data_IF_553403276462
#
_entry.id   IF_553403276462
#
_cell.length_a   1.000
_cell.length_b   1.000
_cell.length_c   1.000
_cell.angle_alpha   90.00
_cell.angle_beta   90.00
_cell.angle_gamma   90.00
#
_symmetry.space_group_name_H-M   'P 1'
#
loop_
_entity.id
_entity.type
_entity.pdbx_description
1 polymer ?
#
# COMPACT_ATOMS: atom_id res chain seq x y z
N UNK A 1 12.00 4.97 13.37
CA UNK A 1 11.32 3.87 14.29
C UNK A 1 9.42 4.01 13.49
N UNK A 2 8.49 5.25 13.54
CA UNK A 2 7.47 5.20 13.20
C UNK A 2 7.15 4.83 11.90
N UNK A 3 8.43 4.40 10.71
CA UNK A 3 7.72 4.45 9.50
C UNK A 3 8.01 2.47 9.51
N UNK A 4 8.59 1.88 10.56
CA UNK A 4 8.66 0.27 10.48
C UNK A 4 7.30 0.31 11.11
N UNK A 5 7.16 0.84 12.30
CA UNK A 5 5.19 0.33 12.82
C UNK A 5 4.55 0.30 12.01
N UNK A 6 4.35 1.69 11.20
CA UNK A 6 3.22 2.01 10.46
C UNK A 6 3.03 0.46 9.34
N UNK A 7 4.25 0.42 8.87
CA UNK A 7 4.26 -0.24 7.64
C UNK A 7 3.87 -1.81 8.30
N UNK A 8 4.69 -2.35 9.21
CA UNK A 8 4.25 -3.42 9.98
C UNK A 8 2.83 -3.32 10.23
N UNK A 9 2.33 -2.74 10.68
CA UNK A 9 1.12 -2.94 11.17
C UNK A 9 0.03 -2.57 9.85
N UNK A 10 -0.19 -1.86 9.15
CA UNK A 10 -0.51 -2.30 7.37
C UNK A 10 -0.17 -3.72 6.83
N UNK A 11 1.00 -4.00 6.83
CA UNK A 11 1.62 -5.12 6.25
C UNK A 11 0.37 -6.36 7.00
N UNK A 12 0.47 -6.55 8.04
CA UNK A 12 0.11 -7.70 9.21
C UNK A 12 -1.43 -8.09 8.72
N UNK A 13 -2.61 -6.24 8.82
CA UNK A 13 -3.27 -6.35 7.94
C UNK A 13 -4.29 -6.83 6.46
N UNK A 14 -3.21 -6.12 5.96
CA UNK A 14 -2.98 -6.79 4.26
C UNK A 14 -3.37 -8.25 4.15
N UNK A 15 -1.95 -8.76 4.97
CA UNK A 15 -2.26 -10.29 4.51
C UNK A 15 -3.59 -11.10 5.63
N UNK A 16 -3.82 -10.68 5.90
CA UNK A 16 -5.09 -11.06 6.88
C UNK A 16 -6.26 -10.64 6.01
N UNK A 17 -6.41 -9.54 5.46
CA UNK A 17 -7.34 -9.47 4.39
C UNK A 17 -7.35 -10.18 3.03
N UNK A 18 -6.13 -10.31 2.61
CA UNK A 18 -5.88 -11.13 1.81
C UNK A 18 -6.15 -12.93 1.71
N UNK A 19 -6.09 -13.46 3.35
CA UNK A 19 -6.61 -14.67 3.63
C UNK A 19 -7.74 -14.59 3.52
N UNK A 20 -8.60 -13.66 4.10
CA UNK A 20 -9.96 -14.22 4.44
C UNK A 20 -10.71 -13.88 2.67
N UNK A 21 -9.94 -12.91 1.99
CA UNK A 21 -10.48 -12.46 0.69
C UNK A 21 -10.71 -13.36 -0.50
N UNK A 22 -9.90 -14.47 -0.26
CA UNK A 22 -9.52 -15.92 -0.90
C UNK A 22 -10.13 -17.23 -0.99
N UNK A 23 -10.33 -17.83 -1.04
CA UNK A 23 -10.99 -19.27 -0.88
C UNK A 23 -9.98 -19.99 -0.58
N UNK A 24 -9.90 -21.75 0.21
CA UNK A 24 -8.62 -22.41 0.81
C UNK A 24 -8.09 -22.66 -0.57
N UNK A 25 -8.56 -22.75 -1.52
CA UNK A 25 -8.01 -23.32 -2.83
C UNK A 25 -6.97 -22.19 -3.87
N UNK A 26 -7.01 -21.14 -3.16
CA UNK A 26 -6.95 -19.48 -4.14
C UNK A 26 -5.99 -19.13 -3.32
N UNK A 27 -5.31 -19.69 -1.73
CA UNK A 27 -4.85 -18.38 -0.88
C UNK A 27 -2.98 -18.09 -1.12
N UNK A 28 -2.86 -19.67 -2.23
CA UNK A 28 -1.66 -18.91 -2.73
C UNK A 28 -1.73 -18.11 -4.11
N UNK A 29 -2.75 -18.02 -4.92
CA UNK A 29 -2.95 -17.07 -5.94
C UNK A 29 -3.51 -16.08 -5.06
N UNK A 30 -3.67 -15.53 -3.88
CA UNK A 30 -4.26 -14.30 -3.26
C UNK A 30 -2.94 -13.84 -2.22
N UNK A 31 -2.01 -14.79 -2.21
CA UNK A 31 -0.81 -14.30 -1.91
C UNK A 31 0.40 -13.45 -2.89
N UNK A 32 0.49 -14.60 -4.32
CA UNK A 32 0.86 -13.96 -5.32
C UNK A 32 0.59 -12.57 -5.63
N UNK A 33 -0.68 -12.68 -6.09
CA UNK A 33 -1.19 -11.03 -6.07
C UNK A 33 -0.74 -9.82 -5.32
N UNK A 34 -0.41 -10.20 -3.67
CA UNK A 34 -0.43 -9.19 -3.18
C UNK A 34 1.35 -9.02 -2.92
N UNK A 35 1.80 -9.80 -3.04
CA UNK A 35 2.95 -10.13 -3.64
C UNK A 35 3.58 -9.03 -4.49
N UNK A 36 3.04 -9.68 -5.78
CA UNK A 36 2.99 -9.03 -7.57
C UNK A 36 2.95 -7.23 -6.75
N UNK A 37 1.90 -6.76 -6.33
CA UNK A 37 1.33 -5.27 -6.30
C UNK A 37 2.05 -4.58 -5.48
N UNK A 38 2.85 -5.30 -4.42
CA UNK A 38 3.58 -4.61 -3.07
C UNK A 38 4.82 -4.41 -4.03
N UNK A 39 5.08 -5.18 -4.72
CA UNK A 39 6.49 -5.28 -5.26
C UNK A 39 6.56 -4.10 -6.24
N UNK A 40 5.36 -4.33 -7.20
CA UNK A 40 5.38 -3.18 -8.22
C UNK A 40 5.37 -1.62 -7.81
N UNK A 41 4.50 -1.85 -6.51
CA UNK A 41 4.45 -0.58 -6.03
C UNK A 41 5.95 0.07 -5.19
N UNK A 42 6.14 -0.92 -4.73
CA UNK A 42 7.45 -0.77 -4.24
C UNK A 42 8.85 -0.18 -5.06
N UNK A 43 8.71 -0.65 -6.64
CA UNK A 43 9.62 -0.58 -7.29
C UNK A 43 9.32 1.39 -8.41
N UNK A 44 7.81 1.23 -8.15
CA UNK A 44 7.62 2.20 -8.93
C UNK A 44 7.38 3.87 -7.43
N UNK A 45 7.39 3.30 -6.27
CA UNK A 45 7.74 4.47 -5.17
C UNK A 45 8.92 4.79 -5.24
N UNK A 46 10.00 3.92 -5.54
CA UNK A 46 11.47 3.81 -5.34
C UNK A 46 12.27 4.78 -6.41
N UNK A 47 11.63 3.91 -7.64
CA UNK A 47 11.87 5.13 -8.96
C UNK A 47 11.27 6.53 -8.58
N UNK A 48 10.36 6.90 -8.45
CA UNK A 48 9.67 8.12 -8.00
C UNK A 48 10.27 9.05 -7.08
N UNK A 49 10.81 8.56 -5.98
CA UNK A 49 10.69 9.09 -4.30
C UNK A 49 12.14 9.72 -5.20
N UNK A 50 13.95 8.61 -5.78
CA UNK A 50 14.57 8.92 -6.40
C UNK A 50 14.39 10.64 -7.38
N UNK A 51 13.93 10.71 -8.30
CA UNK A 51 13.56 11.29 -8.95
C UNK A 51 13.33 12.75 -8.61
N UNK A 52 11.88 12.86 -7.77
CA UNK A 52 11.54 13.81 -6.89
C UNK A 52 12.64 14.12 -5.86
N UNK A 53 13.47 13.24 -5.20
CA UNK A 53 14.39 14.05 -4.33
C UNK A 53 15.25 14.37 -4.84
N UNK A 54 15.95 14.27 -6.31
CA UNK A 54 16.85 15.17 -6.86
C UNK A 54 16.09 16.50 -7.41
N UNK A 55 14.88 16.31 -8.02
CA UNK A 55 14.53 17.67 -8.77
C UNK A 55 13.90 18.42 -8.26
N UNK A 56 12.79 18.02 -6.79
CA UNK A 56 12.13 18.77 -6.35
C UNK A 56 12.59 19.06 -4.66
N UNK A 57 13.71 17.96 -4.09
CA UNK A 57 14.10 18.04 -2.91
C UNK A 57 13.07 17.26 -1.57
N UNK A 58 13.69 17.29 -0.57
CA UNK A 58 13.07 16.19 0.81
C UNK A 58 11.63 16.59 0.77
N UNK A 59 11.35 17.78 0.86
CA UNK A 59 9.93 18.51 1.32
C UNK A 59 8.93 18.04 0.63
N UNK A 60 9.09 18.34 -0.57
CA UNK A 60 8.15 18.00 -1.34
C UNK A 60 7.95 16.52 -2.10
N UNK A 61 9.34 15.90 -1.69
CA UNK A 61 9.31 14.44 -1.99
C UNK A 61 7.91 14.08 -1.37
N UNK A 62 8.61 13.88 0.24
CA UNK A 62 7.81 13.70 1.38
C UNK A 62 6.00 14.15 1.25
N UNK A 63 5.89 15.35 1.09
CA UNK A 63 4.72 15.72 0.78
C UNK A 63 3.55 14.95 -0.01
N UNK A 64 4.19 14.41 -1.47
CA UNK A 64 3.71 13.67 -2.61
C UNK A 64 3.30 12.56 -2.38
N UNK A 65 4.48 11.92 -1.23
CA UNK A 65 4.09 10.81 -0.90
C UNK A 65 3.32 10.60 0.22
N UNK A 66 2.91 11.14 1.35
CA UNK A 66 1.21 11.88 2.10
C UNK A 66 0.65 11.91 1.48
N UNK A 67 0.27 12.42 0.07
CA UNK A 67 -0.73 12.56 -0.38
C UNK A 67 -1.39 11.69 -1.17
N UNK A 68 -0.30 10.75 -1.73
CA UNK A 68 -0.29 9.60 -2.05
C UNK A 68 -0.81 7.92 -1.06
N UNK A 69 -0.24 8.45 0.28
CA UNK A 69 -0.44 7.48 0.99
C UNK A 69 -2.48 7.90 1.78
N UNK A 70 -2.42 9.36 1.71
CA UNK A 70 -4.17 10.03 2.29
C UNK A 70 -5.09 9.39 0.99
N UNK A 71 -4.52 9.46 -0.17
CA UNK A 71 -5.84 8.76 -0.90
C UNK A 71 -5.68 7.32 -1.11
N UNK A 72 -4.77 6.35 -0.73
CA UNK A 72 -5.22 4.75 -1.01
C UNK A 72 -5.79 4.84 0.30
N UNK A 73 -5.62 5.70 1.33
CA UNK A 73 -6.46 5.61 3.04
C UNK A 73 -7.94 6.13 2.49
N UNK A 74 -8.17 7.10 1.97
CA UNK A 74 -9.85 7.16 1.14
C UNK A 74 -10.29 6.18 0.71
N UNK A 75 -9.60 5.70 -0.17
CA UNK A 75 -10.16 4.51 -1.40
C UNK A 75 -10.27 3.39 -0.30
N UNK A 76 -9.83 3.12 0.83
CA UNK A 76 -10.09 1.67 1.50
C UNK A 76 -10.95 2.26 2.66
N UNK A 77 -11.46 3.71 3.26
CA UNK A 77 -12.70 3.76 3.62
C UNK A 77 -13.64 3.81 3.42
N UNK A 78 -13.73 4.44 1.70
CA UNK A 78 -14.75 4.73 0.57
C UNK A 78 -15.31 3.31 0.66
N UNK A 79 -14.85 2.25 0.34
CA UNK A 79 -15.05 0.95 -0.24
C UNK A 79 -15.59 0.27 0.95
N UNK A 80 -15.64 0.34 1.86
CA UNK A 80 -15.94 -0.76 3.19
C UNK A 80 -17.50 0.04 3.29
N UNK A 81 -17.95 0.97 2.45
CA UNK A 81 -19.12 1.61 3.00
C UNK A 81 -20.17 1.15 2.05
N UNK A 82 -19.86 0.40 1.18
CA UNK A 82 -20.34 -0.18 -0.20
C UNK A 82 -20.67 -1.39 0.42
N UNK A 83 -20.21 -2.13 1.20
CA UNK A 83 -20.33 -3.31 1.97
C UNK A 83 -21.16 -3.29 2.78
N UNK A 84 -21.77 -2.20 3.65
CA UNK A 84 -22.93 -2.27 4.64
C UNK A 84 -24.09 -1.55 4.17
N UNK A 85 -24.96 -1.43 2.71
CA UNK A 85 -26.07 -1.18 2.86
C UNK A 85 -26.38 -2.67 1.92
#
# INVERSE_FOLDING_TARGET
>A
MMHAATFGSFHAAAIHFVQRSFGPRQQGQGQALYAALSGVGGALGALYSGYSWNALGPAWTFAIASLAAFAAAVMIVTSRKEEGV
#
